data_IF_260208633113
#
_entry.id   IF_260208633113
#
_cell.length_a   1.000
_cell.length_b   1.000
_cell.length_c   1.000
_cell.angle_alpha   90.00
_cell.angle_beta   90.00
_cell.angle_gamma   90.00
#
_symmetry.space_group_name_H-M   'P 1'
#
loop_
_entity.id
_entity.type
_entity.pdbx_description
1 polymer ?
#
# COMPACT_ATOMS: atom_id res chain seq x y z
N UNK A 1 7.32 0.15 -12.93
CA UNK A 1 8.33 0.74 -11.79
C UNK A 1 9.40 0.80 -13.03
N UNK A 2 10.20 1.18 -12.91
CA UNK A 2 11.63 1.26 -14.44
C UNK A 2 11.94 -0.04 -14.11
N UNK A 3 12.75 -0.40 -14.89
CA UNK A 3 13.45 -1.63 -15.51
C UNK A 3 14.94 -1.11 -15.37
N UNK A 4 16.08 -0.97 -14.91
CA UNK A 4 17.57 -0.55 -14.41
C UNK A 4 18.06 -0.80 -15.86
N UNK A 5 17.74 -2.05 -16.44
CA UNK A 5 18.37 -2.55 -17.08
C UNK A 5 18.00 -2.03 -18.89
N UNK A 6 16.81 -1.50 -19.05
CA UNK A 6 16.33 -1.28 -20.37
C UNK A 6 15.89 0.16 -20.17
N UNK A 7 15.45 0.87 -19.21
CA UNK A 7 15.23 2.39 -18.73
C UNK A 7 13.49 2.28 -19.19
N UNK A 8 12.64 1.10 -19.09
CA UNK A 8 10.97 1.11 -19.82
C UNK A 8 10.47 0.97 -18.71
N UNK A 9 9.14 1.21 -18.17
CA UNK A 9 8.42 1.10 -17.27
C UNK A 9 7.84 -0.24 -17.21
N UNK A 10 7.74 -1.30 -16.82
CA UNK A 10 7.16 -2.53 -16.58
C UNK A 10 5.83 -2.49 -15.15
N UNK A 11 4.94 -2.90 -15.68
CA UNK A 11 3.66 -3.45 -14.80
C UNK A 11 4.18 -4.42 -14.12
N UNK A 12 3.81 -5.05 -13.04
CA UNK A 12 4.42 -5.92 -12.16
C UNK A 12 3.37 -6.75 -11.43
N UNK A 13 2.68 -7.93 -11.27
CA UNK A 13 1.62 -8.47 -10.92
C UNK A 13 0.96 -10.09 -11.20
N UNK A 14 -0.35 -10.39 -10.71
CA UNK A 14 -0.49 -11.36 -10.85
C UNK A 14 -0.81 -11.44 -12.57
N UNK A 15 -0.25 -12.94 -13.15
CA UNK A 15 -1.18 -13.51 -14.56
C UNK A 15 -1.98 -13.39 -14.54
N UNK A 16 -3.53 -13.23 -15.20
CA UNK A 16 -4.42 -13.49 -15.44
C UNK A 16 -4.71 -14.40 -16.71
N UNK A 17 -5.04 -15.64 -17.05
CA UNK A 17 -5.20 -16.78 -17.96
C UNK A 17 -6.54 -16.37 -18.50
N UNK A 18 -7.44 -15.41 -17.89
CA UNK A 18 -8.34 -14.98 -18.66
C UNK A 18 -8.33 -13.41 -19.85
N UNK A 19 -7.45 -13.11 -20.15
CA UNK A 19 -6.81 -12.31 -20.95
C UNK A 19 -6.65 -12.08 -21.94
N UNK A 20 -8.07 -12.22 -22.62
CA UNK A 20 -8.17 -12.95 -24.40
C UNK A 20 -8.21 -11.65 -25.41
N UNK A 21 -7.94 -10.17 -25.00
CA UNK A 21 -7.38 -9.45 -26.27
C UNK A 21 -6.77 -8.22 -26.38
N UNK A 22 -6.77 -7.25 -25.10
CA UNK A 22 -6.11 -6.38 -24.57
C UNK A 22 -5.08 -6.37 -23.32
N UNK A 23 -3.81 -7.47 -22.78
CA UNK A 23 -3.00 -7.13 -21.93
C UNK A 23 -2.02 -6.43 -22.25
N UNK A 24 -1.49 -5.56 -21.33
CA UNK A 24 -0.51 -4.32 -21.66
C UNK A 24 0.35 -5.72 -21.17
N UNK A 25 1.74 -6.00 -21.73
CA UNK A 25 2.94 -6.87 -21.00
C UNK A 25 3.29 -6.81 -19.48
N UNK A 26 3.31 -8.02 -18.72
CA UNK A 26 2.91 -7.88 -17.50
C UNK A 26 4.41 -8.91 -17.21
N UNK A 27 4.85 -8.59 -15.87
CA UNK A 27 5.99 -9.15 -15.73
C UNK A 27 5.11 -9.86 -14.01
N UNK A 28 5.84 -11.60 -14.62
CA UNK A 28 4.84 -12.38 -13.51
C UNK A 28 5.37 -11.82 -12.28
N UNK A 29 4.82 -11.77 -10.94
CA UNK A 29 5.48 -10.81 -9.71
C UNK A 29 6.08 -11.92 -9.04
N UNK A 30 5.36 -13.33 -9.24
CA UNK A 30 6.43 -14.56 -8.53
C UNK A 30 7.92 -14.87 -9.30
N UNK A 31 8.23 -14.12 -10.70
CA UNK A 31 9.40 -14.13 -10.87
C UNK A 31 10.69 -13.15 -10.68
N UNK A 32 9.56 -11.78 -10.51
CA UNK A 32 9.72 -10.23 -10.21
C UNK A 32 10.92 -10.68 -9.31
N UNK A 33 12.02 -10.36 -8.93
CA UNK A 33 12.58 -10.30 -7.88
C UNK A 33 13.33 -8.44 -7.49
N UNK A 34 12.82 -8.20 -6.49
CA UNK A 34 13.25 -6.82 -5.67
C UNK A 34 14.65 -6.62 -6.32
N UNK A 35 15.73 -7.46 -6.07
CA UNK A 35 16.61 -7.07 -6.38
C UNK A 35 17.17 -6.61 -7.87
N UNK A 36 16.44 -7.21 -8.64
CA UNK A 36 16.30 -6.36 -10.18
C UNK A 36 16.18 -5.34 -10.65
N UNK A 37 14.88 -4.95 -9.83
CA UNK A 37 14.28 -3.60 -10.30
C UNK A 37 14.95 -2.42 -8.84
N UNK A 38 14.90 -2.55 -7.73
CA UNK A 38 15.50 -1.78 -6.64
C UNK A 38 17.20 -1.70 -6.57
N UNK A 39 17.56 -0.19 -7.47
CA UNK A 39 18.88 -0.13 -7.22
C UNK A 39 19.51 1.14 -6.49
N UNK A 40 20.44 1.57 -6.05
CA UNK A 40 20.58 3.11 -5.44
C UNK A 40 20.54 3.95 -6.16
N UNK A 41 20.03 3.97 -7.62
CA UNK A 41 19.87 4.92 -8.87
C UNK A 41 18.43 4.68 -8.98
N UNK A 42 17.55 3.55 -9.17
CA UNK A 42 16.06 3.25 -8.91
C UNK A 42 15.74 2.87 -8.01
N UNK A 43 15.07 3.93 -6.73
CA UNK A 43 14.67 3.48 -5.55
C UNK A 43 12.87 3.44 -5.48
N UNK A 44 12.25 3.93 -6.90
CA UNK A 44 10.52 4.16 -6.51
C UNK A 44 9.80 3.36 -7.09
N UNK A 45 9.02 2.47 -6.25
CA UNK A 45 7.93 1.61 -7.23
C UNK A 45 6.96 2.39 -7.21
N UNK A 46 5.70 2.45 -7.61
CA UNK A 46 4.06 2.80 -7.43
C UNK A 46 3.35 1.80 -7.39
N UNK A 47 3.06 1.33 -6.32
CA UNK A 47 2.02 -0.30 -5.89
C UNK A 47 0.57 0.27 -5.96
N UNK A 48 -0.32 -0.16 -6.71
CA UNK A 48 -1.77 -0.06 -6.63
C UNK A 48 -2.56 -1.46 -5.80
N UNK A 49 -3.05 -1.04 -5.18
CA UNK A 49 -4.09 -1.90 -4.14
C UNK A 49 -5.23 -1.58 -4.38
N UNK A 50 -6.61 -2.71 -4.35
CA UNK A 50 -7.63 -2.51 -5.01
C UNK A 50 -7.91 -1.77 -6.05
N UNK A 51 -8.50 -2.14 -7.08
CA UNK A 51 -8.72 -1.60 -8.09
C UNK A 51 -9.85 -0.82 -8.57
N UNK A 52 -10.90 -0.97 -7.09
CA UNK A 52 -12.08 -0.11 -7.00
C UNK A 52 -11.56 1.12 -6.36
N UNK A 53 -11.36 0.62 -5.04
CA UNK A 53 -10.87 1.89 -4.37
C UNK A 53 -9.64 2.82 -4.86
N UNK A 54 -8.69 2.15 -5.61
CA UNK A 54 -7.75 2.67 -6.27
C UNK A 54 -6.43 3.13 -5.60
N UNK A 55 -5.92 2.47 -4.32
CA UNK A 55 -5.16 2.47 -3.25
C UNK A 55 -3.68 2.82 -3.76
N UNK A 56 -3.16 3.78 -4.21
CA UNK A 56 -1.79 4.00 -4.51
C UNK A 56 -0.61 4.15 -3.45
N UNK A 57 0.26 3.39 -3.19
CA UNK A 57 1.32 3.23 -2.07
C UNK A 57 2.76 3.54 -3.05
N UNK A 58 3.29 4.37 -2.36
CA UNK A 58 4.62 4.43 -3.20
C UNK A 58 5.96 3.57 -2.26
N UNK A 59 6.15 3.13 -2.91
CA UNK A 59 7.28 2.01 -1.86
C UNK A 59 8.57 3.20 -2.53
N UNK A 60 9.48 3.16 -1.75
CA UNK A 60 10.59 3.45 -1.78
C UNK A 60 11.96 2.64 -0.99
N UNK A 61 13.17 2.65 -1.92
CA UNK A 61 14.62 2.00 -1.23
C UNK A 61 14.93 3.14 -0.93
N UNK A 62 15.30 3.61 0.82
CA UNK A 62 16.00 4.34 1.30
C UNK A 62 17.31 3.57 1.30
N UNK A 63 17.57 2.81 2.03
CA UNK A 63 19.18 2.20 1.95
C UNK A 63 19.20 0.35 2.13
N UNK A 64 20.20 -0.16 1.93
CA UNK A 64 20.20 -1.40 1.09
C UNK A 64 21.38 -1.91 2.40
N UNK A 65 21.31 -2.09 3.63
CA UNK A 65 21.81 -2.81 4.45
C UNK A 65 22.75 -4.41 4.60
N UNK A 66 23.25 -4.76 4.79
CA UNK A 66 24.22 -5.68 5.42
C UNK A 66 22.82 -6.43 6.26
N UNK A 67 22.50 -8.34 5.86
CA UNK A 67 21.22 -8.62 6.65
C UNK A 67 21.84 -8.66 8.33
N UNK A 68 20.71 -8.39 9.45
CA UNK A 68 21.31 -8.74 10.80
C UNK A 68 21.50 -10.03 11.24
N UNK A 69 22.94 -10.61 11.93
CA UNK A 69 22.75 -11.88 12.34
C UNK A 69 21.17 -12.01 13.43
N UNK A 70 20.69 -12.92 13.40
CA UNK A 70 20.13 -13.77 14.03
C UNK A 70 18.18 -12.93 14.08
N UNK A 71 18.22 -11.77 12.96
CA UNK A 71 16.97 -11.50 13.00
C UNK A 71 16.56 -12.41 11.68
N UNK A 72 14.54 -12.75 11.94
CA UNK A 72 13.77 -12.70 11.09
C UNK A 72 13.01 -11.43 10.41
N UNK A 73 13.03 -11.62 9.12
CA UNK A 73 12.34 -10.65 8.46
C UNK A 73 11.65 -11.08 7.51
N UNK A 74 9.92 -9.81 7.08
CA UNK A 74 10.54 -8.75 7.20
C UNK A 74 9.75 -7.95 8.70
N UNK A 75 10.46 -6.43 9.36
CA UNK A 75 10.43 -6.12 10.28
C UNK A 75 9.68 -4.97 9.97
N UNK A 76 8.49 -4.43 10.51
CA UNK A 76 8.19 -2.99 10.30
C UNK A 76 8.91 -2.03 11.81
N UNK A 77 9.54 -1.72 11.53
CA UNK A 77 10.84 -0.72 12.23
C UNK A 77 10.07 0.91 12.69
N UNK A 78 9.10 1.59 11.76
CA UNK A 78 8.97 2.45 12.08
C UNK A 78 6.99 3.17 11.01
N UNK A 79 6.21 3.87 11.68
CA UNK A 79 4.98 4.31 10.92
C UNK A 79 4.23 5.05 11.57
N UNK A 80 2.84 5.58 10.94
CA UNK A 80 2.10 6.65 11.65
C UNK A 80 1.00 6.39 11.27
N UNK A 81 0.01 6.71 11.90
CA UNK A 81 -1.52 6.95 11.24
C UNK A 81 -1.67 5.64 11.23
N UNK A 82 -3.57 5.31 11.74
CA UNK A 82 -4.05 4.58 10.88
C UNK A 82 -4.01 3.62 9.40
N UNK A 83 -3.99 2.68 9.24
CA UNK A 83 -4.48 2.77 7.83
C UNK A 83 -5.77 2.85 7.25
N UNK A 84 -5.93 3.39 5.83
CA UNK A 84 -6.94 3.84 5.67
C UNK A 84 -8.26 2.25 6.06
N UNK A 85 -9.38 2.02 6.49
CA UNK A 85 -10.24 1.37 6.49
C UNK A 85 -10.52 0.80 4.81
N UNK A 86 -10.63 -0.63 4.59
CA UNK A 86 -11.07 -1.28 3.65
C UNK A 86 -12.47 -1.02 3.13
N UNK A 87 -12.74 -0.75 1.55
CA UNK A 87 -14.06 -0.77 1.33
C UNK A 87 -14.78 1.07 1.72
N UNK A 88 -13.68 2.11 2.21
CA UNK A 88 -14.24 2.96 2.16
C UNK A 88 -14.35 4.31 0.99
N UNK A 89 -13.87 3.59 0.00
CA UNK A 89 -14.22 4.40 -1.72
C UNK A 89 -12.74 5.52 -1.59
N UNK A 90 -12.13 4.67 -1.37
CA UNK A 90 -10.15 5.19 -1.80
C UNK A 90 -10.22 6.47 -1.02
N UNK A 91 -9.59 7.51 -1.54
CA UNK A 91 -8.70 8.56 -0.80
C UNK A 91 -9.98 9.60 -0.50
N UNK A 92 -10.83 9.75 -1.27
CA UNK A 92 -12.23 10.75 -1.07
C UNK A 92 -12.97 9.99 -0.13
N UNK A 93 -13.42 8.75 -0.03
CA UNK A 93 -14.38 8.64 0.66
C UNK A 93 -13.20 8.50 2.66
N UNK A 94 -12.49 8.09 2.41
CA UNK A 94 -11.06 8.35 3.78
C UNK A 94 -10.57 9.55 3.92
N UNK A 95 -10.90 11.00 3.36
CA UNK A 95 -11.14 12.34 3.70
C UNK A 95 -12.66 12.81 4.15
N UNK A 96 -13.44 12.12 3.53
CA UNK A 96 -14.92 12.77 3.98
C UNK A 96 -15.40 11.69 5.59
N UNK A 97 -14.68 10.80 5.77
CA UNK A 97 -14.78 9.98 6.76
C UNK A 97 -13.90 10.48 8.24
N UNK A 98 -13.05 11.62 7.28
CA UNK A 98 -12.39 12.41 8.95
C UNK A 98 -12.98 13.42 9.15
N UNK A 99 -13.16 14.15 7.72
CA UNK A 99 -14.08 15.36 8.05
C UNK A 99 -15.56 15.06 9.16
N UNK A 100 -16.00 13.91 8.93
CA UNK A 100 -17.17 13.09 9.34
C UNK A 100 -16.78 13.56 11.16
N UNK A 101 -15.61 12.41 11.26
CA UNK A 101 -14.82 12.42 12.49
C UNK A 101 -14.91 13.38 13.75
N UNK A 102 -14.37 14.52 13.09
CA UNK A 102 -14.31 16.16 13.32
C UNK A 102 -15.56 16.20 14.27
N UNK A 103 -16.07 16.33 13.26
CA UNK A 103 -17.53 17.12 13.79
C UNK A 103 -18.66 15.92 14.32
N UNK A 104 -19.05 15.85 15.88
CA UNK A 104 -19.90 14.65 16.44
C UNK A 104 -21.45 15.31 16.59
N UNK A 105 -21.49 16.57 15.76
CA UNK A 105 -23.15 17.15 15.26
C UNK A 105 -23.48 17.02 13.89
N UNK A 106 -22.48 16.08 13.33
CA UNK A 106 -22.63 15.64 11.92
C UNK A 106 -23.79 15.10 11.64
N UNK A 107 -24.52 15.11 10.65
CA UNK A 107 -25.84 13.92 10.03
C UNK A 107 -25.17 12.56 9.83
N UNK A 108 -24.23 12.84 9.46
CA UNK A 108 -23.27 11.00 9.46
C UNK A 108 -22.56 10.46 10.59
N UNK A 109 -22.12 11.36 11.72
CA UNK A 109 -21.73 10.65 12.88
C UNK A 109 -21.22 9.54 13.33
N UNK A 110 -22.80 9.15 13.79
CA UNK A 110 -23.15 8.15 14.53
C UNK A 110 -23.24 6.93 13.51
N UNK A 111 -23.54 7.15 12.41
CA UNK A 111 -23.46 6.45 11.47
C UNK A 111 -21.97 6.09 10.88
N UNK A 112 -21.04 6.64 10.80
CA UNK A 112 -19.54 6.27 10.60
C UNK A 112 -18.64 5.95 12.13
N UNK A 113 -19.17 6.48 12.87
CA UNK A 113 -18.48 5.58 14.11
C UNK A 113 -18.66 4.15 14.62
N UNK A 114 -20.36 3.80 14.06
CA UNK A 114 -21.51 2.62 13.84
C UNK A 114 -20.02 1.62 12.77
N UNK A 115 -19.62 2.17 12.01
CA UNK A 115 -19.20 1.43 10.87
C UNK A 115 -17.37 1.54 10.94
N UNK A 116 -16.84 2.35 11.77
CA UNK A 116 -15.37 2.15 11.38
C UNK A 116 -15.25 0.91 12.74
N UNK A 117 -16.31 1.27 14.18
CA UNK A 117 -16.23 0.40 15.51
C UNK A 117 -15.53 1.26 16.26
N UNK A 118 -15.93 0.86 17.41
CA UNK A 118 -15.82 2.40 18.53
C UNK A 118 -14.16 2.39 18.98
N UNK A 119 -13.55 2.08 18.47
CA UNK A 119 -11.76 2.04 18.82
C UNK A 119 -11.04 2.49 17.57
N UNK A 120 -11.38 3.02 16.19
CA UNK A 120 -11.00 3.48 15.50
C UNK A 120 -10.02 5.07 15.68
N UNK A 121 -8.96 4.91 15.85
CA UNK A 121 -8.22 5.99 16.07
C UNK A 121 -7.33 6.79 14.67
N UNK A 122 -7.39 7.29 13.81
CA UNK A 122 -6.54 7.52 12.46
C UNK A 122 -5.36 7.99 12.88
N UNK A 123 -4.68 8.41 14.73
CA UNK A 123 -3.64 8.62 14.30
C UNK A 123 -3.18 7.28 15.31
N UNK A 124 -3.61 6.02 15.37
CA UNK A 124 -3.17 4.91 16.18
C UNK A 124 -2.39 4.11 15.20
N UNK A 125 -1.24 4.05 15.92
CA UNK A 125 0.15 2.83 15.15
C UNK A 125 0.75 2.93 15.90
N UNK A 126 1.23 1.42 15.62
CA UNK A 126 2.16 0.41 16.73
C UNK A 126 2.45 -0.38 15.65
N UNK A 127 4.02 -0.23 15.49
CA UNK A 127 4.76 -0.88 14.52
C UNK A 127 4.81 -2.21 15.12
N UNK A 128 4.72 -3.06 16.46
CA UNK A 128 4.06 -3.96 17.33
C UNK A 128 3.25 -4.84 17.24
N UNK A 129 2.62 -4.13 16.61
CA UNK A 129 0.64 -4.55 16.21
C UNK A 129 1.24 -5.56 14.85
N UNK A 130 1.69 -5.27 13.95
CA UNK A 130 2.51 -5.53 12.56
C UNK A 130 3.00 -7.24 12.77
N UNK A 131 1.47 -8.15 12.01
CA UNK A 131 2.28 -9.74 12.02
C UNK A 131 2.39 -9.81 10.74
N UNK A 132 3.56 -10.34 10.35
CA UNK A 132 3.60 -10.79 8.42
C UNK A 132 3.96 -12.29 8.55
#
# INVERSE_FOLDING_TARGET
MQNPKTGELEKIGETDDGCETFCEPLVPENKAKLSKYFTPENKVALYTYDFEDNWEIKVRLEEILPKRKGAKYPVCTAGKRAAAPEDIGGTGGYEEMLDILEDPEHEEYEHTVAWLGKNFDPEYFKPKDIAF
#
